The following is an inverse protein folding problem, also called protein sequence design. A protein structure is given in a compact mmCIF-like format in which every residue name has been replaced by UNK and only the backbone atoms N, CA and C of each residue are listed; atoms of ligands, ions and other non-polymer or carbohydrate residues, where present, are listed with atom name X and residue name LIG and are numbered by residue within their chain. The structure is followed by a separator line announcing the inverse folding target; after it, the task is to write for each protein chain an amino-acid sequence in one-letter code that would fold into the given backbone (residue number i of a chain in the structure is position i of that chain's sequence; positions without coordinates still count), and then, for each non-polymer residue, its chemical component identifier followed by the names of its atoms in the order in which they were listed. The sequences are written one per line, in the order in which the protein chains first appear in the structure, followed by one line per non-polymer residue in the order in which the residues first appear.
data_IF_554893081145
#
_entry.id   IF_554893081145
#
_cell.length_a   1.000
_cell.length_b   1.000
_cell.length_c   1.000
_cell.angle_alpha   90.00
_cell.angle_beta   90.00
_cell.angle_gamma   90.00
#
_symmetry.space_group_name_H-M   'P 1'
#
loop_
_entity.id
_entity.type
_entity.pdbx_description
1 polymer ?
#
# COMPACT_ATOMS: atom_id res chain seq x y z
N UNK A 1 8.66 10.02 6.74
CA UNK A 1 9.56 9.24 5.62
C UNK A 1 8.13 8.57 4.98
N UNK A 2 7.93 7.78 5.01
CA UNK A 2 6.30 7.33 3.57
C UNK A 2 5.66 8.22 2.89
N UNK A 3 5.04 9.33 4.60
CA UNK A 3 4.41 10.42 4.03
C UNK A 3 5.28 11.41 3.18
N UNK A 4 6.04 12.10 3.22
CA UNK A 4 6.95 12.63 2.98
C UNK A 4 7.78 12.41 1.85
N UNK A 5 7.66 11.07 1.10
CA UNK A 5 7.71 10.35 0.06
C UNK A 5 6.62 10.15 -1.05
N UNK A 6 5.49 10.20 -0.28
CA UNK A 6 4.67 10.41 -1.35
C UNK A 6 4.77 11.70 -1.70
N UNK A 7 4.58 12.92 -1.14
CA UNK A 7 4.46 14.08 -1.20
C UNK A 7 5.29 14.79 -2.14
N UNK A 8 6.18 13.75 -2.64
CA UNK A 8 7.67 14.35 -3.59
C UNK A 8 7.54 13.26 -5.03
N UNK A 9 6.67 12.28 -5.19
CA UNK A 9 6.50 11.41 -6.33
C UNK A 9 7.01 11.39 -7.14
N UNK A 10 8.73 10.97 -6.34
CA UNK A 10 9.92 10.63 -7.09
C UNK A 10 9.88 9.37 -7.61
N UNK A 11 11.32 8.81 -8.45
CA UNK A 11 11.26 7.69 -8.92
C UNK A 11 11.86 6.73 -7.75
N UNK A 12 12.53 7.46 -6.59
CA UNK A 12 12.99 7.09 -5.39
C UNK A 12 12.09 6.33 -4.50
N UNK A 13 10.30 7.34 -4.55
CA UNK A 13 10.07 6.92 -3.45
C UNK A 13 9.02 5.32 -4.02
N UNK A 14 9.27 4.81 -5.60
CA UNK A 14 8.99 3.68 -5.68
C UNK A 14 9.85 2.29 -5.03
N UNK A 15 11.03 2.81 -5.26
CA UNK A 15 11.95 1.68 -4.29
C UNK A 15 12.27 1.66 -3.16
N UNK A 16 11.49 2.56 -2.33
CA UNK A 16 11.42 2.90 -1.02
C UNK A 16 10.22 1.98 -0.24
N UNK A 17 8.91 2.29 -1.32
CA UNK A 17 7.74 1.37 -0.99
C UNK A 17 7.88 0.40 -1.34
N UNK A 18 8.38 -0.36 -2.40
CA UNK A 18 8.89 -1.55 -2.56
C UNK A 18 9.66 -2.70 -1.72
N UNK A 19 10.79 -1.79 -0.72
CA UNK A 19 11.54 -2.09 -0.08
C UNK A 19 11.11 -2.13 1.91
N UNK A 20 9.86 -1.24 2.17
CA UNK A 20 9.03 -1.48 3.00
C UNK A 20 8.17 -2.60 3.05
N UNK A 21 7.48 -2.77 1.74
CA UNK A 21 6.41 -3.64 1.46
C UNK A 21 7.28 -5.18 1.42
N UNK A 22 8.26 -5.20 0.87
CA UNK A 22 8.41 -6.48 0.40
C UNK A 22 9.51 -7.30 1.44
N UNK A 23 10.09 -6.30 2.67
CA UNK A 23 11.06 -7.08 3.49
C UNK A 23 10.64 -6.89 5.13
N UNK A 24 9.26 -6.35 5.31
CA UNK A 24 8.88 -5.75 6.76
C UNK A 24 8.04 -6.63 7.20
N UNK A 25 7.69 -7.56 8.49
CA UNK A 25 6.85 -7.86 8.78
C UNK A 25 5.58 -7.65 8.78
N UNK A 26 4.32 -8.51 8.64
CA UNK A 26 2.78 -8.06 8.28
C UNK A 26 2.60 -6.92 10.15
N UNK A 27 2.74 -7.63 10.78
CA UNK A 27 3.19 -6.76 12.27
C UNK A 27 3.48 -5.35 11.58
N UNK A 28 4.44 -5.31 11.36
CA UNK A 28 5.36 -4.26 11.25
C UNK A 28 4.79 -3.32 9.92
N UNK A 29 4.36 -3.89 8.98
CA UNK A 29 3.68 -3.07 7.78
C UNK A 29 2.45 -2.56 8.70
N UNK A 30 1.52 -3.31 9.15
CA UNK A 30 0.25 -3.27 9.48
C UNK A 30 0.08 -1.52 10.29
N UNK A 31 1.47 -1.51 11.50
CA UNK A 31 1.57 -0.54 12.11
C UNK A 31 1.80 0.67 11.41
N UNK A 32 2.75 0.27 9.95
CA UNK A 32 3.28 1.51 9.33
C UNK A 32 1.82 2.17 8.72
N UNK A 33 0.96 1.13 8.58
CA UNK A 33 -0.14 1.77 7.57
C UNK A 33 -0.90 2.76 8.60
N UNK A 34 -1.44 2.37 9.98
CA UNK A 34 -2.15 3.12 10.74
C UNK A 34 -1.50 4.07 10.92
N UNK A 35 -0.05 4.46 11.31
CA UNK A 35 0.94 5.63 11.65
C UNK A 35 1.05 6.32 10.32
N UNK A 36 0.71 6.03 8.71
CA UNK A 36 0.74 6.72 8.01
C UNK A 36 -0.71 7.59 8.05
N UNK A 37 -1.50 6.91 8.05
CA UNK A 37 -2.96 6.83 8.14
C UNK A 37 -3.32 8.66 9.40
N UNK A 38 -2.36 8.61 10.75
CA UNK A 38 -2.65 8.86 11.62
C UNK A 38 -1.52 10.67 11.94
N UNK A 39 -0.72 10.78 10.43
CA UNK A 39 0.48 11.54 9.94
C UNK A 39 -0.76 12.55 8.75
N UNK A 40 -1.06 11.25 7.66
CA UNK A 40 -1.70 11.97 6.58
C UNK A 40 -3.23 12.41 6.74
N UNK A 41 -4.12 11.94 7.61
CA UNK A 41 -5.13 12.03 7.99
C UNK A 41 -5.66 11.14 6.53
N UNK A 42 -4.94 10.35 5.72
CA UNK A 42 -5.13 10.13 4.40
C UNK A 42 -5.37 8.00 4.26
N UNK A 43 -6.17 7.39 3.65
CA UNK A 43 -5.85 5.81 3.72
C UNK A 43 -4.77 5.81 2.55
N UNK A 44 -3.89 4.20 3.02
CA UNK A 44 -2.84 4.36 2.33
C UNK A 44 -3.07 3.99 0.80
N UNK A 45 -4.17 3.39 0.42
CA UNK A 45 -4.73 3.12 -0.41
C UNK A 45 -5.32 4.16 -1.43
N UNK A 46 -6.13 5.33 -0.76
CA UNK A 46 -6.47 6.47 -1.18
C UNK A 46 -4.79 7.09 -1.65
N UNK A 47 -3.72 7.04 -1.23
CA UNK A 47 -2.62 7.70 -1.16
C UNK A 47 -2.13 7.18 -2.65
N UNK A 48 -1.99 5.59 -2.54
CA UNK A 48 -1.14 4.61 -3.13
C UNK A 48 -2.14 4.92 -4.94
N UNK A 49 -3.36 5.04 -4.81
CA UNK A 49 -3.81 5.59 -5.73
C UNK A 49 -4.20 6.85 -6.67
N UNK A 50 -3.67 7.81 -6.12
CA UNK A 50 -3.02 9.18 -6.42
C UNK A 50 -1.90 9.47 -6.52
N UNK A 51 -0.96 8.76 -6.60
CA UNK A 51 0.48 8.73 -6.78
C UNK A 51 0.76 7.43 -7.56
N UNK A 52 0.32 7.00 -7.98
CA UNK A 52 0.57 5.84 -8.97
C UNK A 52 -0.54 5.01 -9.84
N UNK A 53 -0.25 4.89 -11.21
CA UNK A 53 -1.08 4.03 -12.43
C UNK A 53 -0.66 2.56 -12.61
N UNK A 54 -1.74 2.37 -13.34
CA UNK A 54 -0.98 1.15 -13.71
C UNK A 54 -0.72 -0.14 -13.04
N UNK A 55 -0.06 -1.45 -13.46
CA UNK A 55 0.32 -2.62 -12.82
C UNK A 55 1.01 -2.33 -11.65
N UNK A 56 1.79 -1.41 -11.22
CA UNK A 56 2.63 -1.00 -10.20
C UNK A 56 1.54 -0.60 -8.82
N UNK A 57 1.05 0.07 -9.65
CA UNK A 57 -0.36 0.83 -8.34
C UNK A 57 -1.07 -0.40 -8.12
N UNK A 58 -1.59 -1.62 -8.77
CA UNK A 58 -2.36 -2.68 -8.67
C UNK A 58 -1.80 -3.52 -7.81
N UNK A 59 -0.26 -3.72 -7.95
CA UNK A 59 0.13 -4.24 -7.53
C UNK A 59 0.61 -4.21 -5.88
N UNK A 60 0.60 -2.59 -5.49
CA UNK A 60 0.78 -2.26 -4.05
C UNK A 60 -0.65 -2.12 -3.17
N UNK A 61 -1.49 -1.69 -4.28
CA UNK A 61 -2.74 -1.86 -3.46
C UNK A 61 -3.03 -3.70 -3.22
N UNK A 62 -3.03 -4.39 -3.84
CA UNK A 62 -3.10 -5.94 -3.31
C UNK A 62 -2.24 -6.35 -2.44
N UNK A 63 -1.03 -5.94 -1.99
CA UNK A 63 -0.07 -5.97 -1.14
C UNK A 63 -0.73 -5.52 0.44
N UNK A 64 -1.04 -4.47 0.51
CA UNK A 64 -1.81 -3.96 1.47
C UNK A 64 -3.09 -4.59 1.39
N UNK A 65 -3.92 -4.71 1.09
CA UNK A 65 -4.93 -5.33 1.13
C UNK A 65 -4.87 -6.43 1.92
N UNK A 66 -3.65 -7.59 1.31
CA UNK A 66 -3.57 -8.56 1.44
C UNK A 66 -2.82 -8.77 2.99
N UNK A 67 -2.12 -7.63 3.29
CA UNK A 67 -2.12 -7.55 4.96
C UNK A 67 -2.47 -6.91 5.64
N UNK A 68 -4.04 -6.25 5.54
CA UNK A 68 -5.22 -6.05 6.12
C UNK A 68 -6.03 -7.23 6.49
N UNK A 69 -6.35 -8.09 5.24
CA UNK A 69 -6.94 -9.14 5.81
C UNK A 69 -6.88 -9.66 4.04
N UNK A 70 -6.25 -10.93 4.20
CA UNK A 70 -5.95 -12.01 3.06
C UNK A 70 -7.18 -12.58 2.35
N UNK A 71 -7.81 -13.35 3.65
CA UNK A 71 -9.32 -14.20 3.17
C UNK A 71 -9.71 -13.28 2.54
N UNK A 72 -10.41 -12.09 3.04
CA UNK A 72 -11.16 -11.43 2.05
C UNK A 72 -10.87 -10.25 1.06
N UNK A 73 -9.76 -10.65 1.20
CA UNK A 73 -8.32 -10.03 -0.69
C UNK A 73 -9.17 -11.07 -1.51
N UNK A 74 -8.89 -12.21 -1.47
CA UNK A 74 -8.41 -13.61 -2.09
C UNK A 74 -10.42 -13.84 -2.45
N UNK A 75 -11.54 -13.34 -1.39
CA UNK A 75 -13.10 -13.76 -1.29
C UNK A 75 -13.26 -12.46 -2.50
N UNK A 76 -12.94 -11.36 -2.38
CA UNK A 76 -12.95 -10.11 -3.69
C UNK A 76 -12.50 -10.65 -4.85
N UNK A 77 -11.22 -11.33 -4.54
CA UNK A 77 -10.15 -11.40 -6.42
C UNK A 77 -11.49 -12.70 -6.84
N UNK A 78 -11.95 -13.80 -6.34
CA UNK A 78 -12.54 -14.66 -6.52
C UNK A 78 -14.00 -14.19 -7.58
N UNK A 79 -14.61 -13.34 -6.28
CA UNK A 79 -15.97 -12.50 -6.72
C UNK A 79 -15.56 -12.02 -8.09
N UNK A 80 -14.75 -11.01 -8.46
CA UNK A 80 -14.42 -10.03 -9.70
C UNK A 80 -13.53 -10.92 -10.45
N UNK A 81 -13.87 -12.34 -10.76
CA UNK A 81 -12.83 -13.15 -11.83
C UNK A 81 -14.33 -13.78 -12.32
N UNK A 82 -15.29 -13.76 -12.07
CA UNK A 82 -16.87 -14.53 -12.04
C UNK A 82 -17.55 -13.38 -13.22
#
# INVERSE_FOLDING_TARGET
VLWEACQQKTGEHKTMLQMILCNKSYQQLWLVFQEFQNISGQDIVDAINECYDGYFQELLVAIVLCIRDKPAYFAYRLYSAI
#
